data_IF_107765161016
#
_entry.id   IF_107765161016
#
_cell.length_a   1.000
_cell.length_b   1.000
_cell.length_c   1.000
_cell.angle_alpha   90.00
_cell.angle_beta   90.00
_cell.angle_gamma   90.00
#
_symmetry.space_group_name_H-M   'P 1'
#
loop_
_entity.id
_entity.type
_entity.pdbx_description
1 polymer ?
#
# COMPACT_ATOMS: atom_id res chain seq x y z
N UNK A 1 -40.56 -29.28 -6.41
CA UNK A 1 -39.69 -28.52 -6.86
C UNK A 1 -39.13 -27.54 -5.99
N UNK A 2 -37.83 -27.85 -5.88
CA UNK A 2 -36.99 -27.64 -4.44
C UNK A 2 -36.90 -26.15 -4.92
N UNK A 3 -37.14 -25.61 -3.49
CA UNK A 3 -36.61 -23.98 -3.19
C UNK A 3 -34.78 -23.77 -3.43
N UNK A 4 -35.14 -23.10 -3.94
CA UNK A 4 -33.26 -22.46 -4.46
C UNK A 4 -33.27 -21.81 -2.98
N UNK A 5 -33.15 -21.60 -2.05
CA UNK A 5 -32.83 -20.13 -0.85
C UNK A 5 -31.13 -19.98 -1.89
N UNK A 6 -30.96 -18.89 -1.83
CA UNK A 6 -29.74 -17.73 -2.77
C UNK A 6 -29.35 -17.38 -0.92
N UNK A 7 -27.94 -17.98 -0.83
CA UNK A 7 -27.18 -17.68 -0.03
C UNK A 7 -26.91 -16.17 -0.26
N UNK A 8 -26.93 -15.17 0.40
CA UNK A 8 -26.24 -13.89 0.30
C UNK A 8 -25.53 -13.87 1.26
N UNK A 9 -24.17 -14.48 1.39
CA UNK A 9 -23.00 -14.34 2.42
C UNK A 9 -23.06 -13.04 2.27
N UNK A 10 -23.05 -11.77 3.40
CA UNK A 10 -21.95 -10.93 3.05
C UNK A 10 -21.21 -11.02 3.74
N UNK A 11 -20.01 -10.95 2.95
CA UNK A 11 -18.84 -11.39 3.79
C UNK A 11 -17.77 -10.03 3.86
N UNK A 12 -18.33 -9.72 5.39
CA UNK A 12 -17.56 -8.54 6.21
C UNK A 12 -16.38 -9.77 6.29
N UNK A 13 -15.58 -9.29 6.39
CA UNK A 13 -14.08 -9.50 6.41
C UNK A 13 -13.51 -9.10 7.99
N UNK A 14 -13.87 -9.99 8.53
CA UNK A 14 -13.39 -9.88 9.94
C UNK A 14 -12.07 -10.78 9.83
N UNK A 15 -11.00 -9.92 10.30
CA UNK A 15 -9.27 -10.82 10.06
C UNK A 15 -9.98 -11.39 11.30
N UNK A 16 -8.71 -12.40 11.12
CA UNK A 16 -8.81 -13.72 12.22
C UNK A 16 -7.64 -12.71 13.15
N UNK A 17 -6.77 -11.93 12.64
CA UNK A 17 -5.92 -11.44 13.50
C UNK A 17 -6.74 -10.57 14.37
N UNK A 18 -6.04 -10.26 15.55
CA UNK A 18 -6.40 -9.34 16.83
C UNK A 18 -6.33 -8.13 16.51
N UNK A 19 -7.09 -7.08 16.64
CA UNK A 19 -7.35 -6.17 16.21
C UNK A 19 -6.03 -5.18 16.42
N UNK A 20 -5.58 -4.98 17.62
CA UNK A 20 -4.44 -4.91 18.22
C UNK A 20 -3.16 -5.15 17.49
N UNK A 21 -3.40 -6.08 16.93
CA UNK A 21 -2.11 -6.95 16.06
C UNK A 21 -2.16 -6.19 14.53
N UNK A 22 -3.43 -6.15 14.31
CA UNK A 22 -3.07 -5.29 12.91
C UNK A 22 -3.15 -3.56 12.74
N UNK A 23 -3.52 -3.40 14.02
CA UNK A 23 -3.00 -1.96 14.19
C UNK A 23 -1.53 -1.73 14.32
N UNK A 24 -0.81 -2.07 14.76
CA UNK A 24 0.46 -2.52 15.49
C UNK A 24 1.21 -2.74 13.99
N UNK A 25 0.81 -3.71 13.05
CA UNK A 25 1.29 -4.32 11.82
C UNK A 25 1.15 -3.11 11.11
N UNK A 26 -0.34 -2.78 11.16
CA UNK A 26 -0.45 -1.62 10.24
C UNK A 26 0.37 0.16 10.34
N UNK A 27 0.88 0.16 11.35
CA UNK A 27 1.41 1.47 11.96
C UNK A 27 2.85 1.12 11.59
N UNK A 28 3.37 -0.04 11.93
CA UNK A 28 5.09 -0.28 11.31
C UNK A 28 5.12 -0.48 10.10
N UNK A 29 4.11 -0.82 9.26
CA UNK A 29 4.22 -0.89 7.71
C UNK A 29 3.94 -0.15 7.00
N UNK A 30 3.01 1.22 8.11
CA UNK A 30 3.09 2.50 7.60
C UNK A 30 4.56 3.48 7.72
N UNK A 31 5.18 3.32 8.63
CA UNK A 31 6.68 3.33 8.77
C UNK A 31 7.41 3.17 8.28
N UNK A 32 7.26 2.17 7.52
CA UNK A 32 8.31 1.44 6.54
C UNK A 32 8.56 2.03 5.34
N UNK A 33 7.04 2.31 5.05
CA UNK A 33 6.74 2.45 3.68
C UNK A 33 7.68 4.32 3.80
N UNK A 34 6.94 4.90 4.99
CA UNK A 34 8.07 6.50 5.12
C UNK A 34 9.35 6.34 4.66
N UNK A 35 10.07 5.38 5.18
CA UNK A 35 11.31 4.99 4.64
C UNK A 35 11.46 4.74 3.23
N UNK A 36 10.85 4.80 2.17
CA UNK A 36 11.56 4.22 0.80
C UNK A 36 10.75 6.18 0.29
N UNK A 37 11.85 6.64 -0.38
CA UNK A 37 11.92 7.52 -0.85
C UNK A 37 11.58 7.30 -2.74
N UNK A 38 10.96 7.88 -2.96
CA UNK A 38 11.25 8.27 -4.79
C UNK A 38 12.88 8.87 -5.19
N UNK A 39 13.20 8.10 -6.42
CA UNK A 39 14.76 8.67 -6.37
C UNK A 39 14.61 9.57 -7.42
N UNK A 40 13.47 10.14 -8.02
CA UNK A 40 13.42 11.18 -8.89
C UNK A 40 12.43 12.34 -8.53
N UNK A 41 11.98 12.28 -7.16
CA UNK A 41 11.29 13.03 -6.51
C UNK A 41 11.76 12.95 -5.22
N UNK A 42 12.49 13.74 -4.43
CA UNK A 42 13.11 13.96 -2.88
C UNK A 42 12.24 13.67 -2.04
N UNK A 43 10.54 12.82 -1.94
CA UNK A 43 9.73 12.68 -0.88
C UNK A 43 9.77 11.30 -0.81
N UNK A 44 8.62 11.13 0.19
CA UNK A 44 8.31 9.45 0.51
C UNK A 44 6.89 9.17 -0.54
N UNK A 45 7.09 8.21 -0.49
CA UNK A 45 6.20 7.29 -1.40
C UNK A 45 4.82 7.18 -0.94
N UNK A 46 4.93 7.14 0.16
CA UNK A 46 3.41 7.64 1.35
C UNK A 46 2.70 9.08 1.23
N UNK A 47 3.71 9.38 1.21
CA UNK A 47 3.22 11.21 1.48
C UNK A 47 3.15 11.76 -0.20
N UNK A 48 3.62 11.09 -1.13
CA UNK A 48 3.53 11.14 -2.70
C UNK A 48 2.39 10.70 -2.75
N UNK A 49 1.41 9.83 -1.65
CA UNK A 49 0.08 9.16 -2.38
C UNK A 49 0.36 8.34 -3.20
N UNK A 50 1.59 7.61 -3.43
CA UNK A 50 2.09 6.32 -4.31
C UNK A 50 1.22 4.92 -3.82
N UNK A 51 0.87 4.86 -2.45
CA UNK A 51 0.48 3.70 -2.03
C UNK A 51 -1.06 3.88 -1.89
N UNK A 52 -1.91 3.02 -2.81
CA UNK A 52 -3.23 3.39 -2.82
C UNK A 52 -4.25 1.59 -1.91
N UNK A 53 -3.35 1.20 -1.40
CA UNK A 53 -4.15 -0.29 -0.82
C UNK A 53 -3.04 -1.06 -0.49
N UNK A 54 -3.16 -1.04 1.31
CA UNK A 54 -2.15 -1.93 2.10
C UNK A 54 -3.62 -2.72 2.26
N UNK A 55 -3.07 -4.15 2.50
CA UNK A 55 -3.91 -5.14 2.75
C UNK A 55 -3.49 -6.18 3.69
N UNK A 56 -4.04 -6.26 5.27
CA UNK A 56 -3.07 -7.44 5.57
C UNK A 56 -4.09 -8.69 5.84
N UNK A 57 -3.16 -9.70 5.24
CA UNK A 57 -4.27 -11.02 5.60
C UNK A 57 -3.98 -12.04 6.95
N UNK A 58 -4.79 -12.87 7.31
CA UNK A 58 -4.92 -13.33 8.36
C UNK A 58 -3.69 -14.17 8.40
N UNK A 59 -3.53 -14.81 7.51
CA UNK A 59 -1.91 -15.64 7.55
C UNK A 59 -0.71 -14.41 7.60
N UNK A 60 -1.00 -13.21 7.55
CA UNK A 60 0.17 -12.15 8.07
C UNK A 60 0.69 -11.38 6.10
N UNK A 61 0.22 -12.34 5.30
CA UNK A 61 0.45 -11.78 3.95
C UNK A 61 0.09 -10.09 3.81
N UNK A 62 0.87 -9.67 3.09
CA UNK A 62 0.52 -8.11 3.11
C UNK A 62 0.69 -8.16 1.47
N UNK A 63 -0.81 -7.98 1.18
CA UNK A 63 -0.80 -7.14 -0.33
C UNK A 63 -0.67 -5.81 -0.52
N UNK A 64 -0.10 -5.58 -1.37
CA UNK A 64 0.15 -4.37 -1.54
C UNK A 64 -0.01 -3.30 -2.96
N UNK A 65 -1.36 -2.84 -3.09
CA UNK A 65 -1.56 -1.93 -4.33
C UNK A 65 -0.58 -0.44 -4.58
N UNK A 66 0.06 -0.61 -5.12
CA UNK A 66 1.06 0.95 -5.38
C UNK A 66 1.18 1.26 -7.14
N UNK A 67 1.02 2.61 -7.14
CA UNK A 67 1.15 3.15 -8.45
C UNK A 67 2.67 4.32 -8.53
N UNK A 68 2.84 4.43 -10.18
CA UNK A 68 4.03 5.57 -10.58
C UNK A 68 3.53 6.63 -10.61
N UNK A 69 4.25 7.69 -10.70
CA UNK A 69 4.55 8.93 -11.29
C UNK A 69 4.45 9.14 -12.89
N UNK A 70 5.03 8.25 -13.66
CA UNK A 70 5.15 8.04 -14.75
C UNK A 70 5.41 6.31 -15.11
N UNK A 71 4.31 5.85 -16.14
CA UNK A 71 4.51 4.37 -16.48
C UNK A 71 5.91 4.21 -17.31
N UNK A 72 6.69 4.98 -17.75
CA UNK A 72 8.03 4.88 -18.12
C UNK A 72 9.30 5.25 -17.59
N UNK A 73 8.83 5.48 -16.49
CA UNK A 73 10.12 5.79 -14.98
C UNK A 73 11.32 4.76 -14.84
N UNK A 74 12.55 5.04 -15.12
CA UNK A 74 13.66 4.02 -14.59
C UNK A 74 12.89 3.41 -13.18
N UNK A 75 13.11 4.10 -12.68
CA UNK A 75 12.45 3.62 -10.87
C UNK A 75 11.50 2.87 -11.03
N UNK A 76 10.44 2.76 -11.60
CA UNK A 76 9.39 1.49 -12.16
C UNK A 76 10.34 0.41 -11.40
N UNK A 77 11.57 0.15 -12.14
CA UNK A 77 11.96 -1.32 -11.79
C UNK A 77 12.76 -1.45 -10.47
N UNK A 78 12.74 -0.71 -9.49
CA UNK A 78 13.55 -0.29 -8.11
C UNK A 78 12.31 -0.47 -6.97
N UNK A 79 11.38 0.70 -6.94
CA UNK A 79 10.77 1.00 -6.38
C UNK A 79 10.04 -0.40 -6.13
N UNK A 80 9.02 -0.97 -6.60
CA UNK A 80 8.02 -2.15 -5.96
C UNK A 80 8.82 -2.94 -5.11
N UNK A 81 10.20 -3.23 -5.63
CA UNK A 81 11.15 -3.78 -5.11
C UNK A 81 12.10 -3.27 -4.13
N UNK A 82 11.85 -1.97 -3.66
CA UNK A 82 12.20 -1.14 -2.08
C UNK A 82 11.30 -1.44 -1.12
N UNK A 83 10.01 -1.40 -2.02
CA UNK A 83 8.66 -1.52 -1.02
C UNK A 83 8.78 -2.48 -0.64
N UNK A 84 8.57 -3.74 -1.55
CA UNK A 84 8.47 -5.01 -1.12
C UNK A 84 9.58 -4.93 0.41
N UNK A 85 11.04 -4.91 0.30
CA UNK A 85 11.86 -5.27 1.03
C UNK A 85 11.15 -4.24 2.48
N UNK A 86 11.20 -3.13 2.53
CA UNK A 86 11.07 -2.37 3.68
C UNK A 86 9.38 -2.93 4.41
N UNK A 87 8.78 -3.44 3.58
CA UNK A 87 7.30 -3.96 4.28
C UNK A 87 8.20 -5.36 4.82
N UNK A 88 8.64 -6.03 3.89
CA UNK A 88 8.90 -7.52 4.66
C UNK A 88 10.14 -7.05 5.65
N UNK A 89 10.78 -6.27 5.79
CA UNK A 89 11.80 -5.91 7.09
C UNK A 89 11.02 -6.05 8.53
N UNK A 90 9.64 -5.63 8.17
CA UNK A 90 9.10 -5.68 9.69
C UNK A 90 8.37 -6.22 10.45
N UNK A 91 8.84 -6.66 11.77
CA UNK A 91 8.89 -7.66 12.86
C UNK A 91 7.24 -8.38 12.26
N UNK A 92 7.16 -9.30 12.24
CA UNK A 92 5.51 -10.51 12.23
C UNK A 92 5.35 -10.40 10.81
N UNK A 93 5.41 -9.79 9.64
CA UNK A 93 4.85 -9.44 8.36
C UNK A 93 5.36 -10.66 7.55
N UNK A 94 4.67 -11.18 6.95
CA UNK A 94 4.77 -12.55 5.82
C UNK A 94 5.05 -12.20 4.60
N UNK A 95 4.64 -13.04 4.08
CA UNK A 95 5.16 -12.75 2.33
C UNK A 95 4.18 -11.40 1.95
N UNK A 96 5.18 -10.62 1.16
CA UNK A 96 5.03 -9.55 0.56
C UNK A 96 4.43 -9.66 -0.77
N UNK A 97 3.36 -9.22 -1.43
CA UNK A 97 3.08 -8.94 -2.60
C UNK A 97 3.04 -7.49 -2.80
N UNK A 98 3.40 -7.18 -3.97
CA UNK A 98 3.41 -5.36 -4.44
C UNK A 98 2.83 -5.46 -5.93
N UNK A 99 2.09 -4.68 -6.01
CA UNK A 99 1.15 -4.76 -7.24
C UNK A 99 1.49 -3.44 -7.63
N UNK A 100 1.74 -3.15 -9.08
CA UNK A 100 1.49 -1.80 -10.23
C UNK A 100 0.54 -1.63 -10.42
N UNK A 101 -0.24 -0.78 -10.41
CA UNK A 101 -1.94 -0.71 -10.48
C UNK A 101 -2.02 0.44 -11.29
N UNK A 102 -2.27 0.89 -12.15
CA UNK A 102 -2.13 2.22 -13.46
C UNK A 102 -3.51 2.84 -13.42
N UNK A 103 -4.64 2.46 -13.05
CA UNK A 103 -5.82 2.60 -12.84
C UNK A 103 -5.63 2.93 -10.71
N UNK A 104 -6.93 3.37 -10.08
CA UNK A 104 -6.93 5.24 -10.88
C UNK A 104 -5.58 5.96 -11.50
N UNK A 105 -5.16 7.01 -12.22
CA UNK A 105 -3.91 7.61 -12.29
C UNK A 105 -3.80 8.57 -11.46
N UNK A 106 -2.11 8.10 -11.09
CA UNK A 106 -1.92 9.40 -9.76
C UNK A 106 -1.80 10.53 -10.71
N UNK A 107 -2.40 11.48 -9.66
CA UNK A 107 -2.35 12.44 -9.63
C UNK A 107 -1.83 13.91 -8.50
N UNK A 108 -0.88 15.21 -8.93
CA UNK A 108 -0.65 15.82 -7.71
C UNK A 108 -1.75 15.75 -6.87
N UNK A 109 -2.71 15.71 -6.77
CA UNK A 109 -3.74 15.84 -6.02
C UNK A 109 -4.02 14.73 -4.61
N UNK A 110 -3.36 13.96 -4.78
CA UNK A 110 -3.45 12.46 -4.12
C UNK A 110 -2.20 13.16 -3.11
N UNK A 111 -1.20 13.87 -3.25
CA UNK A 111 -0.08 14.37 -2.31
C UNK A 111 -0.50 14.82 -0.92
N UNK A 112 0.14 14.52 -0.15
CA UNK A 112 -0.40 15.02 1.36
C UNK A 112 0.38 16.48 1.46
N UNK A 113 -0.63 17.49 2.05
CA UNK A 113 -0.28 18.87 2.20
C UNK A 113 1.27 18.70 2.53
N UNK A 114 2.14 17.77 3.32
CA UNK A 114 3.25 17.93 3.68
C UNK A 114 4.09 18.08 2.71
N UNK A 115 3.86 16.79 1.33
CA UNK A 115 4.53 16.63 0.27
C UNK A 115 4.76 17.74 -0.84
N UNK A 116 3.14 18.54 -1.03
CA UNK A 116 3.08 19.61 -1.80
C UNK A 116 4.15 20.83 -0.91
N UNK A 117 4.58 21.01 0.07
CA UNK A 117 4.97 21.71 0.85
C UNK A 117 6.46 21.53 0.75
N UNK A 118 6.75 20.58 0.37
CA UNK A 118 8.01 20.03 0.20
C UNK A 118 8.42 20.06 -1.14
N UNK A 119 7.32 20.04 -1.86
CA UNK A 119 7.84 20.44 -3.80
C UNK A 119 7.32 21.74 -4.18
N UNK A 120 7.05 22.62 -2.97
CA UNK A 120 6.89 24.12 -3.27
C UNK A 120 6.29 24.56 -4.14
N UNK A 121 4.51 23.24 -4.06
CA UNK A 121 3.51 23.38 -4.94
C UNK A 121 2.40 24.28 -3.97
N UNK A 122 2.10 25.42 -4.15
CA UNK A 122 1.08 26.22 -3.89
C UNK A 122 0.49 26.97 -4.54
#
# INVERSE_FOLDING_TARGET
MTDTIEAKANMQTVSALPPEETERLGTEIVAALKTVFDPEIPADIYELGLIYKVEIKDDRTVDLDMTLTTPNCPAAAELPTMVENAVASVPGVGVVNVNIVWEPAWTPERMSDEARLVLNMW
#
